data_IF_440782063840
#
_entry.id   IF_440782063840
#
_cell.length_a   1.000
_cell.length_b   1.000
_cell.length_c   1.000
_cell.angle_alpha   90.00
_cell.angle_beta   90.00
_cell.angle_gamma   90.00
#
_symmetry.space_group_name_H-M   'P 1'
#
loop_
_entity.id
_entity.type
_entity.pdbx_description
1 polymer ?
#
# COMPACT_ATOMS: atom_id res chain seq x y z
N UNK A 1 -27.50 -23.58 24.98
CA UNK A 1 -27.25 -22.60 23.36
C UNK A 1 -25.54 -22.41 22.85
N UNK A 2 -25.20 -23.87 22.74
CA UNK A 2 -23.16 -23.99 22.63
C UNK A 2 -23.32 -24.89 22.01
N UNK A 3 -23.17 -24.90 20.47
CA UNK A 3 -22.68 -25.84 19.48
C UNK A 3 -22.11 -25.16 17.89
N UNK A 4 -21.03 -24.12 18.50
CA UNK A 4 -19.96 -23.49 17.64
C UNK A 4 -19.00 -23.09 18.43
N UNK A 5 -18.50 -23.52 19.64
CA UNK A 5 -17.53 -23.26 20.70
C UNK A 5 -16.03 -23.42 19.21
N UNK A 6 -15.96 -22.67 17.96
CA UNK A 6 -15.00 -23.41 17.07
C UNK A 6 -13.84 -22.37 17.79
N UNK A 7 -12.56 -22.93 17.78
CA UNK A 7 -11.34 -22.00 18.45
C UNK A 7 -10.56 -21.65 17.22
N UNK A 8 -10.54 -21.95 16.56
CA UNK A 8 -10.75 -20.99 15.42
C UNK A 8 -11.39 -19.53 15.10
N UNK A 9 -12.65 -19.67 15.19
CA UNK A 9 -12.90 -18.00 15.49
C UNK A 9 -12.74 -16.91 16.98
N UNK A 10 -12.43 -17.89 17.07
CA UNK A 10 -11.61 -16.76 18.84
C UNK A 10 -10.24 -16.85 18.72
N UNK A 11 -9.81 -17.34 17.99
CA UNK A 11 -8.16 -17.20 17.50
C UNK A 11 -8.47 -16.13 16.28
N UNK A 12 -9.52 -16.60 15.67
CA UNK A 12 -9.25 -15.26 14.26
C UNK A 12 -9.92 -13.74 14.82
N UNK A 13 -10.70 -13.80 16.02
CA UNK A 13 -10.57 -12.17 16.67
C UNK A 13 -10.00 -12.17 16.86
N UNK A 14 -9.09 -12.77 18.52
CA UNK A 14 -7.62 -12.33 18.61
C UNK A 14 -6.54 -11.92 17.64
N UNK A 15 -6.60 -12.64 16.43
CA UNK A 15 -5.92 -12.17 15.71
C UNK A 15 -6.23 -10.37 14.88
N UNK A 16 -7.45 -10.26 14.81
CA UNK A 16 -7.84 -9.37 14.35
C UNK A 16 -7.98 -8.00 15.15
N UNK A 17 -8.24 -8.28 16.33
CA UNK A 17 -8.22 -7.84 17.55
C UNK A 17 -6.35 -7.20 17.71
N UNK A 18 -5.35 -7.84 17.70
CA UNK A 18 -4.22 -7.77 18.03
C UNK A 18 -3.21 -7.02 16.42
N UNK A 19 -4.16 -7.07 15.52
CA UNK A 19 -4.05 -6.40 14.23
C UNK A 19 -4.43 -5.14 14.69
N UNK A 20 -5.87 -4.60 14.98
CA UNK A 20 -6.32 -3.29 15.18
C UNK A 20 -5.56 -2.75 16.09
N UNK A 21 -5.52 -3.50 17.26
CA UNK A 21 -4.36 -2.77 18.49
C UNK A 21 -2.85 -1.99 17.92
N UNK A 22 -2.16 -3.06 16.95
CA UNK A 22 -1.01 -2.54 16.00
C UNK A 22 -1.17 -1.33 15.61
N UNK A 23 -2.47 -1.00 14.68
CA UNK A 23 -2.99 -0.07 13.46
C UNK A 23 -2.91 1.20 14.48
N UNK A 24 -3.91 1.02 15.93
CA UNK A 24 -4.12 2.35 16.92
C UNK A 24 -2.76 2.90 17.56
N UNK A 25 -1.80 2.09 17.45
CA UNK A 25 -0.44 2.00 18.10
C UNK A 25 0.41 2.79 17.16
N UNK A 26 0.15 2.33 15.94
CA UNK A 26 1.00 3.70 15.06
C UNK A 26 0.41 4.66 14.65
N UNK A 27 -1.00 5.43 15.32
CA UNK A 27 -1.19 6.51 15.24
C UNK A 27 -1.55 6.16 13.38
N UNK A 28 -1.87 5.51 13.07
CA UNK A 28 -2.50 5.33 11.44
C UNK A 28 -4.05 5.75 11.58
N UNK A 29 -4.31 7.03 11.07
CA UNK A 29 -5.84 7.06 10.70
C UNK A 29 -6.38 6.19 9.90
N UNK A 30 -7.32 5.74 10.20
CA UNK A 30 -8.48 4.99 9.54
C UNK A 30 -8.66 5.63 7.88
N UNK A 31 -8.49 7.04 7.97
CA UNK A 31 -8.61 7.31 6.75
C UNK A 31 -7.92 6.77 4.93
N UNK A 32 -6.09 6.61 5.64
CA UNK A 32 -5.43 6.48 4.90
C UNK A 32 -5.44 4.94 4.65
N UNK A 33 -5.65 3.89 5.67
CA UNK A 33 -6.28 2.73 5.39
C UNK A 33 -7.44 2.35 4.73
N UNK A 34 -8.46 3.15 4.39
CA UNK A 34 -9.33 3.02 3.42
C UNK A 34 -9.15 3.25 2.73
N UNK A 35 -8.55 4.27 2.19
CA UNK A 35 -7.47 4.99 0.81
C UNK A 35 -7.08 3.72 0.33
N UNK A 36 -5.95 2.72 1.13
CA UNK A 36 -4.97 2.13 0.58
C UNK A 36 -6.06 0.56 0.10
N UNK A 37 -7.12 0.04 0.72
CA UNK A 37 -8.18 -0.53 0.96
C UNK A 37 -8.45 -0.31 -0.71
N UNK A 38 -9.15 0.60 -0.59
CA UNK A 38 -10.03 1.20 -2.14
C UNK A 38 -9.00 1.06 -3.49
N UNK A 39 -7.85 1.54 -3.18
CA UNK A 39 -6.75 1.93 -4.07
C UNK A 39 -6.20 0.64 -4.65
N UNK A 40 -5.56 -0.44 -3.59
CA UNK A 40 -5.56 -1.72 -3.95
C UNK A 40 -6.36 -2.49 -5.22
N UNK A 41 -7.26 -2.47 -5.09
CA UNK A 41 -7.76 -3.84 -6.39
C UNK A 41 -7.70 -2.52 -7.29
N UNK A 42 -8.10 -1.70 -7.88
CA UNK A 42 -7.75 -0.62 -8.54
C UNK A 42 -6.46 -0.33 -9.00
N UNK A 43 -5.02 -1.03 -8.47
CA UNK A 43 -4.08 -0.97 -9.04
C UNK A 43 -3.19 -2.22 -9.00
N UNK A 44 -4.34 -3.31 -8.69
CA UNK A 44 -3.94 -4.76 -9.35
C UNK A 44 -4.46 -4.78 -10.57
N UNK A 45 -5.89 -4.13 -10.90
CA UNK A 45 -6.86 -4.37 -12.00
C UNK A 45 -5.66 -3.77 -12.87
N UNK A 46 -5.69 -3.27 -12.70
CA UNK A 46 -4.51 -1.86 -14.15
C UNK A 46 -3.14 -2.40 -14.05
N UNK A 47 -2.80 -3.13 -12.91
CA UNK A 47 -1.28 -3.98 -13.22
C UNK A 47 -1.84 -4.90 -13.92
N UNK A 48 -2.52 -6.37 -13.63
CA UNK A 48 -2.69 -6.93 -14.44
C UNK A 48 -3.63 -6.51 -16.09
N UNK A 49 -4.30 -5.77 -16.23
CA UNK A 49 -4.87 -4.94 -17.41
C UNK A 49 -3.08 -4.80 -18.45
N UNK A 50 -2.14 -3.83 -17.54
CA UNK A 50 -1.18 -3.71 -18.35
C UNK A 50 -0.50 -5.06 -18.91
N UNK A 51 -0.38 -6.10 -18.26
CA UNK A 51 0.55 -7.37 -17.84
C UNK A 51 -0.76 -7.79 -19.18
N UNK A 52 -1.26 -8.14 -19.53
CA UNK A 52 -2.76 -8.35 -20.12
C UNK A 52 -2.46 -7.50 -21.89
N UNK A 53 -2.17 -6.51 -21.95
CA UNK A 53 -2.12 -6.16 -23.27
C UNK A 53 -0.33 -5.86 -23.39
N UNK A 54 0.37 -6.81 -22.61
CA UNK A 54 1.90 -6.76 -22.71
C UNK A 54 1.67 -8.26 -23.33
N UNK A 55 0.91 -9.09 -23.51
CA UNK A 55 1.00 -10.71 -23.25
C UNK A 55 1.91 -11.52 -22.25
N UNK A 56 1.64 -10.96 -21.28
CA UNK A 56 2.79 -11.44 -20.39
C UNK A 56 4.14 -11.30 -20.24
N UNK A 57 4.33 -10.30 -21.18
CA UNK A 57 5.87 -10.04 -20.87
C UNK A 57 6.59 -8.94 -20.10
N UNK A 58 7.22 -9.72 -19.26
CA UNK A 58 7.46 -8.39 -17.80
C UNK A 58 8.08 -7.35 -18.66
N UNK A 59 9.43 -7.95 -20.08
CA UNK A 59 10.38 -7.10 -20.71
C UNK A 59 9.87 -5.60 -20.96
N UNK A 60 8.57 -5.80 -21.26
CA UNK A 60 7.64 -4.10 -21.65
C UNK A 60 7.60 -3.04 -20.32
N UNK A 61 7.95 -3.15 -19.21
CA UNK A 61 8.60 -2.22 -18.34
C UNK A 61 9.67 -1.44 -18.86
N UNK A 62 10.60 -2.26 -19.51
CA UNK A 62 12.08 -1.91 -19.83
C UNK A 62 12.21 -1.83 -21.34
N UNK A 63 11.77 -2.60 -22.28
CA UNK A 63 11.52 -2.26 -23.87
C UNK A 63 10.93 -0.88 -24.08
N UNK A 64 9.84 -0.56 -23.40
CA UNK A 64 8.55 0.14 -23.84
C UNK A 64 9.72 1.62 -23.05
N UNK A 65 10.38 2.38 -24.32
CA UNK A 65 10.90 4.16 -23.27
C UNK A 65 10.02 4.32 -22.91
N UNK A 66 8.75 4.67 -22.83
CA UNK A 66 7.94 5.42 -22.26
C UNK A 66 7.81 5.16 -20.89
N UNK A 67 7.61 3.44 -21.26
CA UNK A 67 7.16 2.83 -19.64
C UNK A 67 8.43 2.93 -18.78
N UNK A 68 9.44 2.55 -19.14
CA UNK A 68 10.78 2.72 -18.93
C UNK A 68 11.31 4.27 -18.09
N UNK A 69 11.15 5.40 -18.61
CA UNK A 69 10.76 6.69 -18.19
C UNK A 69 10.40 7.18 -16.81
N UNK A 70 8.76 6.60 -16.70
CA UNK A 70 7.79 6.54 -16.23
C UNK A 70 8.34 5.41 -14.81
N UNK A 71 8.86 4.50 -15.04
CA UNK A 71 9.43 3.81 -13.98
C UNK A 71 10.51 4.15 -12.88
N UNK A 72 11.35 4.84 -14.17
CA UNK A 72 12.46 5.35 -13.65
C UNK A 72 12.38 7.09 -12.77
N UNK A 73 11.75 7.30 -13.29
CA UNK A 73 10.67 8.57 -12.41
C UNK A 73 10.16 8.43 -11.02
N UNK A 74 9.18 7.10 -11.26
CA UNK A 74 8.92 6.62 -10.06
C UNK A 74 9.70 5.82 -8.87
N UNK A 75 10.63 5.97 -9.43
CA UNK A 75 11.86 4.69 -8.23
C UNK A 75 12.36 6.32 -7.87
N UNK A 76 12.64 7.51 -8.40
CA UNK A 76 13.63 8.54 -7.97
C UNK A 76 12.78 8.86 -6.74
N UNK A 77 11.42 9.24 -7.44
CA UNK A 77 10.97 9.85 -6.60
C UNK A 77 10.47 9.15 -4.80
N UNK A 78 10.55 7.84 -5.13
CA UNK A 78 10.44 6.79 -3.82
C UNK A 78 11.77 7.01 -3.48
N UNK A 79 12.69 6.91 -3.67
CA UNK A 79 14.29 7.46 -3.25
C UNK A 79 14.17 8.82 -2.68
N UNK A 80 13.72 10.00 -3.43
CA UNK A 80 13.61 11.17 -2.56
C UNK A 80 12.93 11.04 -1.53
N UNK A 81 11.83 10.57 -1.74
CA UNK A 81 10.66 10.74 0.01
C UNK A 81 11.43 9.85 0.68
N UNK A 82 12.00 8.67 0.58
CA UNK A 82 12.74 7.70 1.41
C UNK A 82 13.57 8.26 2.41
N UNK A 83 14.60 9.25 1.96
CA UNK A 83 15.94 9.70 2.17
C UNK A 83 15.06 10.85 3.27
N UNK A 84 15.52 10.37 4.45
CA UNK A 84 15.03 11.14 5.75
C UNK A 84 15.53 12.81 5.27
N UNK A 85 16.30 12.84 4.31
CA UNK A 85 16.03 14.29 4.33
C UNK A 85 15.62 15.39 4.01
N UNK A 86 13.92 14.82 3.36
CA UNK A 86 12.65 15.32 2.87
C UNK A 86 12.03 14.84 3.70
N UNK A 87 11.80 13.94 5.02
CA UNK A 87 10.70 13.86 5.96
C UNK A 87 10.96 15.43 6.68
N UNK A 88 12.35 15.92 6.66
CA UNK A 88 11.94 17.16 7.18
C UNK A 88 11.18 18.02 7.18
N UNK A 89 11.03 18.35 6.26
CA UNK A 89 10.43 19.52 5.61
C UNK A 89 9.01 19.18 5.47
N UNK A 90 8.23 18.34 5.60
CA UNK A 90 7.24 17.72 5.61
C UNK A 90 6.50 17.81 7.14
N UNK A 91 7.45 18.13 8.06
CA UNK A 91 7.28 17.77 9.80
C UNK A 91 7.50 19.38 9.83
N UNK A 92 7.92 20.08 8.98
CA UNK A 92 7.49 21.82 8.89
C UNK A 92 6.22 21.88 8.28
N UNK A 93 5.99 21.46 7.13
CA UNK A 93 4.33 21.68 6.43
C UNK A 93 2.77 21.45 7.45
N UNK A 94 3.29 20.62 8.27
CA UNK A 94 2.11 19.75 8.96
C UNK A 94 2.17 20.47 10.57
N UNK A 95 2.89 21.71 10.49
CA UNK A 95 3.24 22.61 12.16
C UNK A 95 3.09 24.31 11.52
N UNK A 96 1.87 24.52 10.69
CA UNK A 96 1.69 25.61 10.38
C UNK A 96 -0.01 25.94 10.25
N UNK A 97 -0.55 26.60 11.73
CA UNK A 97 -1.60 27.25 12.66
C UNK A 97 -2.83 25.64 12.43
#
# INVERSE_FOLDING_TARGET
YSTNNNTFDIWMVGAFGLVGYIFHKLGTEPAPLLLGFILGPMMEENLRRALLLSRGDWSVFVTRPLSAGLLAAAALLLIIVLLPSVKNKREEAFVED
#
